data_IF_312910157700
#
_entry.id   IF_312910157700
#
_cell.length_a   1.000
_cell.length_b   1.000
_cell.length_c   1.000
_cell.angle_alpha   90.00
_cell.angle_beta   90.00
_cell.angle_gamma   90.00
#
_symmetry.space_group_name_H-M   'P 1'
#
loop_
_entity.id
_entity.type
_entity.pdbx_description
1 polymer ?
#
# COMPACT_ATOMS: atom_id res chain seq x y z
N UNK A 1 16.25 7.44 -10.97
CA UNK A 1 15.66 5.99 -10.19
C UNK A 1 15.30 6.34 -8.45
N UNK A 2 16.12 6.49 -7.94
CA UNK A 2 16.09 6.41 -6.26
C UNK A 2 15.33 7.92 -6.07
N UNK A 3 15.73 8.81 -6.67
CA UNK A 3 15.60 10.31 -6.36
C UNK A 3 13.89 10.74 -6.40
N UNK A 4 13.31 10.23 -8.23
CA UNK A 4 11.75 9.80 -8.26
C UNK A 4 11.26 9.57 -6.99
N UNK A 5 11.43 8.33 -6.25
CA UNK A 5 10.92 7.47 -5.45
C UNK A 5 10.72 7.99 -4.20
N UNK A 6 11.88 9.24 -3.71
CA UNK A 6 12.21 10.10 -2.64
C UNK A 6 11.19 11.26 -2.81
N UNK A 7 11.08 11.72 -4.16
CA UNK A 7 10.13 12.46 -4.19
C UNK A 7 8.44 12.41 -4.12
N UNK A 8 8.22 11.38 -4.58
CA UNK A 8 6.67 10.62 -4.58
C UNK A 8 6.70 10.51 -2.75
N UNK A 9 7.60 9.71 -2.20
CA UNK A 9 7.47 9.77 -0.82
C UNK A 9 7.26 11.13 0.16
N UNK A 10 7.74 12.22 -0.17
CA UNK A 10 7.60 13.55 0.48
C UNK A 10 6.10 13.79 -0.39
N UNK A 11 5.89 14.04 -1.41
CA UNK A 11 4.43 13.74 -1.84
C UNK A 11 3.62 13.14 -0.36
N UNK A 12 3.70 11.76 -0.45
CA UNK A 12 2.81 11.18 -0.01
C UNK A 12 2.65 11.41 1.41
N UNK A 13 3.75 11.84 2.35
CA UNK A 13 4.13 12.27 3.61
C UNK A 13 3.46 14.25 3.50
N UNK A 14 3.17 14.93 2.60
CA UNK A 14 2.74 16.42 2.26
C UNK A 14 1.17 16.41 2.54
N UNK A 15 0.78 15.24 1.84
CA UNK A 15 -0.73 14.51 1.51
C UNK A 15 -1.71 13.65 2.36
N UNK A 16 -0.89 12.89 2.78
CA UNK A 16 -1.31 11.64 4.12
C UNK A 16 -0.59 12.11 4.83
N UNK A 17 0.21 12.38 5.39
CA UNK A 17 0.99 12.26 6.80
C UNK A 17 0.37 12.09 7.81
N UNK A 18 -0.72 12.37 8.25
CA UNK A 18 -1.85 12.00 9.34
C UNK A 18 -1.74 10.40 9.57
N UNK A 19 -2.09 9.91 8.11
CA UNK A 19 -2.13 8.62 8.12
C UNK A 19 -1.31 7.55 8.22
N UNK A 20 -0.26 8.07 7.90
CA UNK A 20 1.10 7.37 8.10
C UNK A 20 1.35 6.42 9.36
N UNK A 21 1.77 5.49 9.31
CA UNK A 21 3.14 5.14 10.43
C UNK A 21 3.79 5.28 10.67
N UNK A 22 4.39 4.54 9.29
CA UNK A 22 5.81 3.84 9.01
C UNK A 22 5.95 4.45 7.61
N UNK A 23 7.63 4.82 7.13
CA UNK A 23 8.15 4.45 6.27
C UNK A 23 9.54 4.24 6.46
N UNK A 24 9.99 2.96 5.70
CA UNK A 24 11.11 2.47 5.93
C UNK A 24 11.54 1.23 4.51
N UNK A 25 12.65 1.39 4.36
CA UNK A 25 13.48 0.04 3.36
C UNK A 25 13.74 -1.12 4.38
N UNK A 26 13.80 -2.53 3.36
CA UNK A 26 14.34 -3.67 3.82
C UNK A 26 14.66 -4.33 2.16
N UNK A 27 15.94 -4.55 2.59
CA UNK A 27 16.50 -5.04 1.61
C UNK A 27 16.54 -4.74 -0.18
N UNK A 28 16.18 -3.40 0.26
CA UNK A 28 16.31 -2.28 -1.38
C UNK A 28 14.77 -2.25 -1.71
N UNK A 29 14.12 -2.91 -0.86
CA UNK A 29 12.37 -2.63 -1.17
C UNK A 29 12.04 -1.19 -0.70
N UNK A 30 11.43 -0.24 -0.94
CA UNK A 30 10.63 0.28 0.22
C UNK A 30 9.58 0.46 0.16
N UNK A 31 8.87 0.84 1.72
CA UNK A 31 7.50 0.27 1.90
C UNK A 31 7.02 1.87 2.94
N UNK A 32 5.44 2.16 2.93
CA UNK A 32 5.25 2.74 3.45
C UNK A 32 3.82 2.35 4.34
N UNK A 33 3.35 1.91 5.45
CA UNK A 33 2.72 1.95 6.48
C UNK A 33 1.52 2.91 6.55
N UNK A 34 0.80 2.82 6.74
CA UNK A 34 -0.50 3.94 6.82
C UNK A 34 -1.43 2.99 8.51
N UNK A 35 -1.96 3.41 9.10
CA UNK A 35 -3.08 3.27 9.94
C UNK A 35 -4.20 3.50 9.86
N UNK A 36 -4.37 4.28 8.60
CA UNK A 36 -5.67 4.78 8.71
C UNK A 36 -6.55 4.31 7.45
N UNK A 37 -7.50 3.07 7.17
CA UNK A 37 -7.72 2.27 6.10
C UNK A 37 -8.67 3.06 5.05
N UNK A 38 -9.23 4.03 5.73
CA UNK A 38 -10.27 5.30 4.77
C UNK A 38 -9.09 5.62 3.57
N UNK A 39 -7.97 5.94 3.89
CA UNK A 39 -7.26 6.88 3.15
C UNK A 39 -6.71 5.80 1.63
N UNK A 40 -7.00 4.54 2.02
CA UNK A 40 -5.99 3.37 1.15
C UNK A 40 -6.64 3.80 -0.53
N UNK A 41 -7.95 3.46 -0.39
CA UNK A 41 -8.54 3.87 -2.39
C UNK A 41 -7.88 5.55 -2.91
N UNK A 42 -8.11 6.59 -2.09
CA UNK A 42 -7.15 7.56 -2.22
C UNK A 42 -5.83 7.46 -2.21
N UNK A 43 -4.88 7.22 -1.80
CA UNK A 43 -3.29 7.04 -1.45
C UNK A 43 -3.16 5.87 -3.10
N UNK A 44 -3.83 4.61 -3.31
CA UNK A 44 -3.75 4.18 -4.33
C UNK A 44 -4.03 5.04 -5.49
N UNK A 45 -5.17 6.08 -5.98
CA UNK A 45 -5.31 6.72 -7.11
C UNK A 45 -3.93 7.54 -7.32
N UNK A 46 -3.63 8.16 -5.99
CA UNK A 46 -2.47 9.17 -6.30
C UNK A 46 -0.88 8.28 -6.51
N UNK A 47 -1.18 6.92 -6.17
CA UNK A 47 0.42 6.22 -6.86
C UNK A 47 -0.29 5.67 -8.07
N UNK A 48 -1.25 5.91 -8.42
CA UNK A 48 -1.65 5.04 -10.29
C UNK A 48 -1.21 6.58 -10.80
N UNK A 49 -1.87 7.81 -10.32
CA UNK A 49 -1.37 8.71 -11.39
C UNK A 49 0.17 9.26 -10.88
N UNK A 50 0.92 8.82 -10.03
CA UNK A 50 2.49 8.68 -10.19
C UNK A 50 2.70 8.01 -11.05
N UNK A 51 2.79 7.21 -11.44
CA UNK A 51 2.96 6.15 -12.68
C UNK A 51 3.22 4.68 -12.08
N UNK A 52 2.43 4.41 -11.22
CA UNK A 52 2.86 2.96 -10.19
C UNK A 52 1.53 2.00 -11.46
N UNK A 53 1.85 1.76 -12.48
CA UNK A 53 0.95 1.29 -13.53
C UNK A 53 1.01 -0.24 -13.27
N UNK A 54 1.58 -1.04 -12.19
CA UNK A 54 1.33 -2.83 -12.27
C UNK A 54 1.06 -2.86 -10.48
N UNK A 55 0.00 -3.40 -10.44
CA UNK A 55 -0.33 -4.09 -9.32
C UNK A 55 0.66 -5.74 -9.29
N UNK A 56 1.92 -5.80 -8.81
CA UNK A 56 2.40 -7.17 -9.16
C UNK A 56 1.79 -8.37 -7.62
N UNK A 57 1.28 -7.63 -6.65
CA UNK A 57 0.59 -8.57 -6.04
C UNK A 57 -0.20 -7.78 -4.90
N UNK A 58 -1.12 -8.37 -4.01
CA UNK A 58 -2.25 -7.85 -3.17
C UNK A 58 -1.99 -9.03 -2.62
N UNK A 59 -2.45 -9.00 -0.93
CA UNK A 59 -2.28 -9.99 0.27
C UNK A 59 -2.67 -9.44 1.30
N UNK A 60 -2.94 -10.51 2.13
CA UNK A 60 -3.35 -10.16 3.70
C UNK A 60 -2.75 -10.56 4.17
N UNK A 61 -1.70 -10.71 5.64
CA UNK A 61 -1.20 -10.91 6.63
C UNK A 61 -1.85 -11.02 7.71
N UNK A 62 -2.14 -11.98 8.43
CA UNK A 62 -2.52 -12.35 9.94
C UNK A 62 -1.26 -12.55 11.16
N UNK A 63 -1.51 -11.32 12.05
CA UNK A 63 -0.52 -11.20 12.91
C UNK A 63 -0.84 -12.27 13.83
N UNK A 64 -2.22 -13.05 14.79
CA UNK A 64 -2.40 -13.64 14.97
C UNK A 64 -1.24 -14.40 16.15
N UNK A 65 -1.13 -14.23 17.09
CA UNK A 65 0.13 -14.67 18.28
C UNK A 65 1.59 -13.78 17.72
N UNK A 66 1.75 -13.25 17.28
CA UNK A 66 2.39 -12.04 17.29
C UNK A 66 2.79 -10.84 17.84
N UNK A 67 1.60 -10.60 18.90
CA UNK A 67 1.35 -9.34 19.46
C UNK A 67 1.46 -7.90 19.00
N UNK A 68 0.72 -7.85 17.56
CA UNK A 68 0.62 -6.95 16.53
C UNK A 68 -0.77 -6.27 16.62
N UNK A 69 -0.97 -4.86 17.01
CA UNK A 69 -2.06 -4.20 16.83
C UNK A 69 -1.81 -3.31 16.15
N UNK A 70 -3.07 -3.09 14.88
CA UNK A 70 -4.25 -3.87 14.89
C UNK A 70 -3.98 -5.32 14.16
N UNK A 71 -4.41 -6.26 14.31
CA UNK A 71 -4.14 -7.11 13.85
C UNK A 71 -4.00 -7.89 12.60
N UNK A 72 -4.46 -7.28 11.59
CA UNK A 72 -3.98 -7.37 10.01
C UNK A 72 -3.39 -6.42 9.17
N UNK A 73 -3.01 -7.01 8.50
CA UNK A 73 -2.36 -6.02 7.12
C UNK A 73 -2.53 -6.17 5.98
N UNK A 74 -3.41 -5.30 5.37
CA UNK A 74 -3.42 -5.44 3.50
C UNK A 74 -2.36 -4.77 2.98
N UNK A 75 -1.69 -5.71 1.94
CA UNK A 75 -0.27 -5.81 1.60
C UNK A 75 -0.67 -5.40 -0.48
N UNK A 76 -0.23 -4.20 -0.54
CA UNK A 76 -0.09 -3.99 -2.11
C UNK A 76 1.86 -3.92 -2.47
N UNK A 77 1.78 -4.43 -3.34
CA UNK A 77 3.28 -3.91 -4.65
C UNK A 77 2.79 -3.44 -5.75
N UNK A 78 2.92 -2.25 -5.64
CA UNK A 78 3.19 -1.56 -6.88
C UNK A 78 4.02 -1.42 -7.20
N UNK A 79 4.69 -1.35 -8.89
CA UNK A 79 5.67 -0.89 -10.00
C UNK A 79 5.22 -0.13 -10.30
N UNK A 80 5.88 0.97 -11.06
CA UNK A 80 5.97 1.73 -12.21
C UNK A 80 7.18 1.32 -13.00
N UNK A 81 6.63 0.55 -14.03
CA UNK A 81 7.03 0.05 -15.05
C UNK A 81 8.65 0.82 -15.77
N UNK A 82 8.12 2.40 -16.05
CA UNK A 82 8.50 3.35 -16.97
C UNK A 82 10.11 3.79 -16.43
N UNK A 83 9.79 4.49 -15.01
CA UNK A 83 10.82 4.46 -14.23
C UNK A 83 11.69 3.29 -13.30
N UNK A 84 11.21 2.41 -13.40
CA UNK A 84 11.63 0.96 -12.72
C UNK A 84 11.61 0.98 -11.04
N UNK A 85 10.68 1.75 -10.96
CA UNK A 85 10.29 2.14 -9.04
C UNK A 85 9.78 0.96 -8.62
N UNK A 86 9.34 0.48 -6.93
CA UNK A 86 8.68 -0.45 -6.61
C UNK A 86 8.41 0.23 -5.17
N UNK A 87 7.06 0.32 -4.92
CA UNK A 87 6.38 0.85 -3.83
C UNK A 87 5.48 -0.76 -3.06
N UNK A 88 6.00 -1.04 -1.80
CA UNK A 88 5.24 -1.77 -0.71
C UNK A 88 4.13 -0.69 -0.03
N UNK A 89 2.62 -1.08 -0.23
CA UNK A 89 1.90 -0.19 0.56
C UNK A 89 1.20 -1.41 1.41
N UNK A 90 0.88 -1.10 2.64
CA UNK A 90 0.40 -1.79 4.33
C UNK A 90 -0.44 -0.85 4.90
N UNK A 91 -1.76 -1.97 4.64
CA UNK A 91 -2.70 -0.61 5.22
C UNK A 91 -2.68 -1.83 6.55
N UNK A 92 -3.08 -0.93 7.50
CA UNK A 92 -3.27 -1.95 9.12
C UNK A 92 -4.55 -2.03 9.11
N UNK A 93 -5.35 -2.84 9.64
CA UNK A 93 -6.57 -2.90 9.47
C UNK A 93 -7.64 -3.74 10.45
N UNK A 94 -7.95 -3.19 11.45
CA UNK A 94 -8.84 -3.36 12.41
C UNK A 94 -9.64 -5.04 12.40
N UNK A 95 -9.46 -5.53 13.87
CA UNK A 95 -10.23 -6.64 13.49
C UNK A 95 -11.82 -6.83 14.00
N UNK A 96 -12.25 -5.76 14.40
CA UNK A 96 -13.53 -5.59 14.76
C UNK A 96 -14.45 -5.12 13.33
N UNK A 97 -13.28 -4.19 12.63
CA UNK A 97 -14.22 -3.98 11.42
C UNK A 97 -12.85 -4.54 10.37
N UNK A 98 -12.94 -5.55 9.61
CA UNK A 98 -11.62 -6.28 8.69
C UNK A 98 -12.08 -6.39 7.58
N UNK A 99 -12.49 -4.68 7.06
CA UNK A 99 -13.22 -4.09 6.05
C UNK A 99 -11.90 -3.76 5.21
N UNK A 100 -11.99 -3.17 4.05
CA UNK A 100 -11.49 -1.96 3.03
C UNK A 100 -11.71 -1.80 1.59
N UNK A 101 -11.95 -0.28 1.25
CA UNK A 101 -12.17 -0.11 0.46
C UNK A 101 -11.20 -0.92 -1.15
N UNK A 102 -12.43 -1.44 -2.14
CA UNK A 102 -11.75 -2.21 -3.43
C UNK A 102 -10.93 -1.66 -4.09
N UNK A 103 -9.57 -1.58 -4.63
CA UNK A 103 -9.22 -0.98 -5.62
C UNK A 103 -9.54 -1.41 -7.09
N UNK A 104 -10.41 -2.21 -7.37
CA UNK A 104 -11.02 -2.69 -8.74
C UNK A 104 -11.16 -2.07 -10.24
N UNK A 105 -11.70 -1.08 -9.44
CA UNK A 105 -12.25 -0.03 -10.64
C UNK A 105 -10.57 0.96 -10.39
N UNK A 106 -9.52 0.96 -10.11
CA UNK A 106 -8.46 1.48 -10.53
C UNK A 106 -7.32 0.67 -11.01
N UNK A 107 -7.38 -1.03 -10.62
CA UNK A 107 -7.12 -1.97 -10.97
C UNK A 107 -7.68 -3.31 -10.86
N UNK A 108 -8.52 -3.35 -12.45
CA UNK A 108 -8.78 -4.36 -12.36
C UNK A 108 -8.69 -6.06 -12.01
N UNK A 109 -7.33 -6.24 -12.24
CA UNK A 109 -6.97 -7.02 -12.10
C UNK A 109 -6.71 -7.60 -10.43
N UNK A 110 -6.57 -6.29 -9.67
CA UNK A 110 -7.21 -6.83 -7.82
C UNK A 110 -8.49 -7.84 -7.71
N UNK A 111 -9.33 -7.42 -8.66
CA UNK A 111 -10.14 -8.83 -8.48
C UNK A 111 -10.29 -9.57 -8.14
N UNK A 112 -9.22 -10.48 -8.53
CA UNK A 112 -8.79 -11.76 -8.39
C UNK A 112 -8.14 -11.77 -7.55
N UNK A 113 -7.20 -11.07 -7.01
CA UNK A 113 -5.84 -10.48 -5.86
C UNK A 113 -6.62 -10.55 -4.22
N UNK A 114 -8.00 -9.64 -4.54
CA UNK A 114 -9.03 -9.55 -3.57
C UNK A 114 -9.59 -10.76 -2.90
N UNK A 115 -9.66 -12.06 -4.01
CA UNK A 115 -10.56 -12.63 -3.74
C UNK A 115 -9.65 -14.31 -2.72
N UNK A 116 -8.60 -14.10 -3.07
CA UNK A 116 -7.48 -15.20 -2.52
C UNK A 116 -7.70 -16.49 -3.74
N UNK A 117 -6.66 -17.31 -3.91
CA UNK A 117 -6.73 -18.33 -4.79
C UNK A 117 -5.40 -19.39 -3.92
#
# INVERSE_FOLDING_TARGET
>A
MRNKLLEIINEIKSTFGEAILEVGEFRGQTFIVIKLKEVNKELVKFLKEKGFNHLQTLTAVDYLNLGKTPRFEVVYQFYNLSDRIGLRLRVQVPEEDPSIESITDLFPGANFLERGF
#
